data_IF_990213129708
#
_entry.id   IF_990213129708
#
_cell.length_a   1.000
_cell.length_b   1.000
_cell.length_c   1.000
_cell.angle_alpha   90.00
_cell.angle_beta   90.00
_cell.angle_gamma   90.00
#
_symmetry.space_group_name_H-M   'P 1'
#
loop_
_entity.id
_entity.type
_entity.pdbx_description
1 polymer ?
#
# COMPACT_ATOMS: atom_id res chain seq x y z
N UNK A 1 -8.26 37.95 23.14
CA UNK A 1 -6.75 37.45 22.90
C UNK A 1 -6.31 38.14 22.17
N UNK A 2 -4.84 38.23 21.86
CA UNK A 2 -4.24 38.82 21.09
C UNK A 2 -4.34 37.55 19.78
N UNK A 3 -3.80 37.98 18.57
CA UNK A 3 -3.82 37.46 17.01
C UNK A 3 -3.15 36.16 17.58
N UNK A 4 -1.76 36.66 18.26
CA UNK A 4 -0.32 35.55 18.64
C UNK A 4 -0.61 34.96 19.67
N UNK A 5 -1.33 35.07 20.87
CA UNK A 5 -1.99 33.99 21.41
C UNK A 5 -2.71 33.17 20.78
N UNK A 6 -3.60 33.30 20.66
CA UNK A 6 -5.02 32.36 19.82
C UNK A 6 -3.44 31.55 18.33
N UNK A 7 -3.01 31.52 18.10
CA UNK A 7 -1.91 30.88 16.95
C UNK A 7 -1.06 30.06 17.95
N UNK A 8 -0.49 30.81 18.80
CA UNK A 8 0.16 29.64 20.32
C UNK A 8 -0.49 28.61 20.46
N UNK A 9 -2.14 28.89 20.93
CA UNK A 9 -2.90 28.07 21.48
C UNK A 9 -3.37 26.69 20.65
N UNK A 10 -3.48 27.67 18.88
CA UNK A 10 -3.97 26.80 17.64
C UNK A 10 -2.26 25.38 17.98
N UNK A 11 -1.26 26.01 17.75
CA UNK A 11 0.12 25.37 17.39
C UNK A 11 0.35 24.23 18.62
N UNK A 12 0.17 24.86 20.18
CA UNK A 12 0.01 23.80 21.19
C UNK A 12 -1.00 22.19 20.71
N UNK A 13 -2.14 22.76 20.40
CA UNK A 13 -3.01 22.11 20.77
C UNK A 13 -2.96 20.66 19.42
N UNK A 14 -2.35 22.04 18.00
CA UNK A 14 -1.60 20.56 17.02
C UNK A 14 -0.62 19.57 17.45
N UNK A 15 0.16 20.08 18.34
CA UNK A 15 1.32 19.56 18.81
C UNK A 15 1.31 18.39 20.10
N UNK A 16 -0.20 18.65 20.41
CA UNK A 16 -0.67 17.46 20.99
C UNK A 16 -1.16 16.42 20.75
N UNK A 17 -2.01 17.14 19.22
CA UNK A 17 -2.76 15.92 18.48
C UNK A 17 -1.64 15.07 18.00
N UNK A 18 -0.51 15.67 17.05
CA UNK A 18 0.67 14.89 16.95
C UNK A 18 1.62 14.22 17.95
N UNK A 19 1.18 14.12 19.11
CA UNK A 19 1.62 13.74 20.02
C UNK A 19 1.20 12.06 20.40
N UNK A 20 -0.21 12.40 20.26
CA UNK A 20 -1.23 11.12 20.00
C UNK A 20 -1.09 10.77 18.81
N UNK A 21 -0.42 10.61 17.63
CA UNK A 21 -1.00 10.32 16.44
C UNK A 21 -0.93 8.48 16.03
N UNK A 22 -0.49 7.63 17.17
CA UNK A 22 -0.82 6.25 16.84
C UNK A 22 -2.38 6.22 17.17
N UNK A 23 -3.55 6.96 18.06
CA UNK A 23 -4.32 6.72 18.48
C UNK A 23 -4.85 6.36 16.83
N UNK A 24 -4.63 7.25 15.83
CA UNK A 24 -5.71 7.43 14.56
C UNK A 24 -5.29 5.95 13.98
N UNK A 25 -4.41 5.62 14.10
CA UNK A 25 -3.83 4.16 13.04
C UNK A 25 -4.46 3.50 13.84
N UNK A 26 -4.40 3.20 15.40
CA UNK A 26 -4.95 1.67 16.05
C UNK A 26 -6.10 1.72 16.20
N UNK A 27 -6.88 3.00 16.13
CA UNK A 27 -8.38 2.95 15.88
C UNK A 27 -9.09 2.61 14.60
N UNK A 28 -8.57 3.28 13.61
CA UNK A 28 -8.84 2.73 12.35
C UNK A 28 -8.27 1.07 11.69
N UNK A 29 -7.14 0.82 12.59
CA UNK A 29 -7.17 -0.81 12.32
C UNK A 29 -7.82 -1.58 12.94
N UNK A 30 -8.13 -1.14 14.42
CA UNK A 30 -9.18 -2.14 14.88
C UNK A 30 -10.92 -2.19 14.43
N UNK A 31 -10.84 -0.91 14.00
CA UNK A 31 -12.41 -0.35 12.94
C UNK A 31 -12.54 -1.28 11.95
N UNK A 32 -11.47 -1.64 11.05
CA UNK A 32 -11.37 -2.33 9.34
C UNK A 32 -11.07 -3.72 10.50
N UNK A 33 -10.54 -4.45 11.21
CA UNK A 33 -11.01 -5.74 11.88
C UNK A 33 -12.49 -6.40 12.57
N UNK A 34 -12.94 -5.28 12.94
CA UNK A 34 -13.74 -5.58 13.47
C UNK A 34 -14.91 -5.32 12.09
N UNK A 35 -14.58 -5.32 10.87
CA UNK A 35 -15.87 -5.22 9.73
C UNK A 35 -16.63 -4.08 9.91
N UNK A 36 -16.29 -2.57 10.86
CA UNK A 36 -17.39 -1.54 10.66
C UNK A 36 -17.09 -0.93 9.19
N UNK A 37 -16.44 -1.04 8.13
CA UNK A 37 -16.74 0.00 7.08
C UNK A 37 -17.18 -0.79 6.27
N UNK A 38 -17.58 -2.29 6.45
CA UNK A 38 -18.10 -3.00 5.48
C UNK A 38 -20.02 -3.13 5.94
N UNK A 39 -19.90 -3.40 7.37
CA UNK A 39 -21.86 -2.96 8.07
C UNK A 39 -22.18 -1.69 7.24
N UNK A 40 -21.17 -0.80 7.24
CA UNK A 40 -21.37 1.11 6.56
C UNK A 40 -21.97 1.09 5.38
N UNK A 41 -21.10 0.24 4.81
CA UNK A 41 -20.78 0.15 3.15
C UNK A 41 -22.58 -0.73 2.76
N UNK A 42 -22.72 -1.73 3.26
CA UNK A 42 -23.81 -2.35 3.11
C UNK A 42 -25.11 -1.34 3.77
N UNK A 43 -25.25 -0.55 4.61
CA UNK A 43 -26.00 0.53 4.81
C UNK A 43 -26.33 1.17 3.75
N UNK A 44 -25.21 1.72 3.34
CA UNK A 44 -25.15 2.44 2.01
C UNK A 44 -26.48 2.38 0.99
N UNK A 45 -26.17 0.56 0.32
CA UNK A 45 -26.97 0.10 -0.89
C UNK A 45 -28.48 -0.06 -0.51
N UNK A 46 -28.55 -0.27 0.92
CA UNK A 46 -29.84 -0.87 1.19
C UNK A 46 -30.86 0.45 1.49
N UNK A 47 -30.36 1.47 2.14
CA UNK A 47 -31.32 2.62 3.17
C UNK A 47 -30.54 4.36 2.64
N UNK A 48 -29.33 4.40 2.59
CA UNK A 48 -29.07 5.68 2.49
C UNK A 48 -29.15 6.78 3.72
N UNK A 49 -29.33 5.25 4.69
CA UNK A 49 -29.47 6.04 6.35
C UNK A 49 -28.26 5.59 7.30
N UNK A 50 -27.80 6.57 8.02
CA UNK A 50 -26.65 6.99 8.54
C UNK A 50 -26.85 5.92 10.42
N UNK A 51 -25.98 4.97 10.70
CA UNK A 51 -26.72 3.85 11.45
C UNK A 51 -25.76 4.89 13.11
N UNK A 52 -26.28 3.91 14.03
CA UNK A 52 -25.77 4.77 15.46
C UNK A 52 -24.63 3.17 16.09
N UNK A 53 -23.97 3.75 16.51
CA UNK A 53 -23.08 2.79 17.05
C UNK A 53 -24.15 1.81 17.67
N UNK A 54 -24.69 1.57 18.33
CA UNK A 54 -26.09 0.61 18.69
C UNK A 54 -26.10 -0.54 17.82
N UNK A 55 -26.63 0.12 16.18
CA UNK A 55 -26.93 -0.53 15.81
C UNK A 55 -25.61 -1.40 14.48
N UNK A 56 -24.59 -0.51 14.50
CA UNK A 56 -22.94 -1.22 14.14
C UNK A 56 -22.78 -2.21 14.88
N UNK A 57 -22.66 -1.87 16.03
CA UNK A 57 -22.07 -2.93 17.45
C UNK A 57 -23.09 -4.20 17.16
N UNK A 58 -24.59 -3.89 17.10
CA UNK A 58 -25.60 -4.91 16.55
C UNK A 58 -25.66 -5.77 15.61
N UNK A 59 -25.38 -5.52 14.34
CA UNK A 59 -24.78 -5.91 12.86
C UNK A 59 -23.70 -6.95 13.39
N UNK A 60 -22.27 -6.45 13.82
CA UNK A 60 -20.96 -6.49 14.15
C UNK A 60 -21.24 -7.91 14.87
N UNK A 61 -22.68 -8.74 15.61
CA UNK A 61 -22.58 -9.80 16.75
C UNK A 61 -22.00 -9.44 17.92
N UNK A 62 -21.37 -7.65 18.40
CA UNK A 62 -20.96 -8.14 19.56
C UNK A 62 -21.72 -8.41 20.64
N UNK A 63 -21.02 -9.04 21.72
CA UNK A 63 -21.52 -9.67 22.88
C UNK A 63 -21.42 -8.66 23.91
N UNK A 64 -20.02 -8.32 24.06
CA UNK A 64 -19.81 -7.30 24.93
C UNK A 64 -21.24 -5.86 25.17
N UNK A 65 -21.68 -5.60 26.52
CA UNK A 65 -22.94 -4.47 26.52
C UNK A 65 -22.22 -3.03 26.34
N UNK A 66 -21.03 -2.99 26.43
CA UNK A 66 -20.12 -1.74 26.50
C UNK A 66 -19.79 -1.71 25.22
N UNK A 67 -20.05 -2.43 23.77
CA UNK A 67 -19.33 -2.22 22.85
C UNK A 67 -20.12 -0.93 21.88
N UNK A 68 -21.42 -0.85 22.17
CA UNK A 68 -21.83 0.44 21.48
C UNK A 68 -21.05 1.74 21.42
N UNK A 69 -20.84 2.32 22.92
CA UNK A 69 -20.05 3.09 23.78
C UNK A 69 -18.68 3.25 23.50
N UNK A 70 -18.11 2.22 23.21
CA UNK A 70 -16.32 1.97 22.69
C UNK A 70 -16.64 2.27 21.25
N UNK A 71 -17.52 1.63 20.37
CA UNK A 71 -17.39 1.97 19.36
C UNK A 71 -17.66 3.24 19.20
N UNK A 72 -19.25 4.14 19.50
CA UNK A 72 -19.19 5.54 19.68
C UNK A 72 -18.20 6.32 19.76
N UNK A 73 -17.09 6.27 20.21
CA UNK A 73 -15.91 6.74 20.41
C UNK A 73 -14.80 6.80 19.38
N UNK A 74 -14.66 5.60 18.78
CA UNK A 74 -13.79 5.54 17.80
C UNK A 74 -14.47 5.85 16.40
N UNK A 75 -15.77 5.67 16.39
CA UNK A 75 -16.37 6.14 15.33
C UNK A 75 -16.04 8.01 15.38
N UNK A 76 -16.56 8.38 16.34
CA UNK A 76 -15.93 10.24 16.86
C UNK A 76 -14.81 10.28 15.97
N UNK A 77 -13.96 9.68 16.92
CA UNK A 77 -12.38 10.05 16.05
C UNK A 77 -12.51 9.42 14.30
N UNK A 78 -12.79 8.56 14.16
CA UNK A 78 -12.27 8.64 12.58
C UNK A 78 -13.14 9.76 11.89
N UNK A 79 -14.68 9.97 12.71
CA UNK A 79 -15.11 11.61 11.27
C UNK A 79 -14.65 12.43 12.20
N UNK A 80 -14.05 12.94 12.92
CA UNK A 80 -13.14 14.03 13.06
C UNK A 80 -11.75 14.37 12.41
N UNK A 81 -11.48 12.99 11.61
CA UNK A 81 -10.65 12.95 10.48
C UNK A 81 -11.53 12.89 8.75
N UNK A 82 -12.22 13.34 8.66
CA UNK A 82 -13.29 13.00 7.61
C UNK A 82 -13.14 11.66 7.27
N UNK A 83 -13.02 10.59 7.91
CA UNK A 83 -13.13 9.31 7.13
C UNK A 83 -14.09 8.81 7.25
N UNK A 84 -14.94 9.32 8.01
CA UNK A 84 -16.97 8.90 8.74
C UNK A 84 -17.31 9.88 8.57
N UNK A 85 -18.69 10.31 8.02
CA UNK A 85 -19.59 11.45 8.27
C UNK A 85 -20.60 10.96 9.32
N UNK A 86 -20.78 11.83 10.33
CA UNK A 86 -21.13 12.19 11.84
C UNK A 86 -22.13 13.27 11.28
N UNK A 87 -23.32 12.53 11.85
CA UNK A 87 -24.51 13.40 12.18
C UNK A 87 -24.99 13.08 13.77
N UNK A 88 -25.78 14.06 14.01
CA UNK A 88 -26.17 13.95 15.69
C UNK A 88 -28.17 14.09 15.58
N UNK A 89 -29.13 13.35 16.26
CA UNK A 89 -30.30 12.96 16.08
C UNK A 89 -31.00 13.16 17.85
N UNK A 90 -31.89 14.30 18.75
CA UNK A 90 -32.09 13.91 19.60
C UNK A 90 -32.46 12.94 20.03
N UNK A 91 -31.89 12.41 21.58
CA UNK A 91 -32.73 11.04 22.04
C UNK A 91 -34.34 11.44 22.96
N UNK A 92 -35.27 11.00 21.72
CA UNK A 92 -36.49 11.04 22.69
C UNK A 92 -36.59 10.04 23.90
N UNK A 93 -35.61 9.54 24.50
CA UNK A 93 -36.07 9.00 25.62
C UNK A 93 -35.06 9.73 26.57
N UNK A 94 -34.63 10.45 26.36
CA UNK A 94 -34.04 11.04 27.42
C UNK A 94 -33.55 12.84 27.55
N UNK A 95 -34.54 13.62 27.65
CA UNK A 95 -34.34 15.14 27.16
C UNK A 95 -32.85 15.30 27.61
N UNK A 96 -32.41 16.51 26.64
CA UNK A 96 -30.93 16.75 26.69
C UNK A 96 -30.20 16.11 26.53
N UNK A 97 -30.05 15.03 25.82
CA UNK A 97 -29.21 13.56 25.37
C UNK A 97 -29.58 13.96 23.82
N UNK A 98 -28.19 12.89 23.05
CA UNK A 98 -28.02 12.96 21.63
C UNK A 98 -27.72 11.72 21.28
N UNK A 99 -28.02 11.01 20.03
CA UNK A 99 -27.07 10.01 19.73
C UNK A 99 -26.33 10.32 18.15
N UNK A 100 -25.30 10.08 18.00
CA UNK A 100 -24.08 10.33 16.95
C UNK A 100 -24.74 9.11 16.06
N UNK A 101 -25.14 9.68 14.58
CA UNK A 101 -25.08 8.47 13.45
C UNK A 101 -23.95 8.75 12.33
N UNK A 102 -23.57 7.24 12.37
CA UNK A 102 -22.22 7.69 11.03
C UNK A 102 -22.66 7.16 9.89
N UNK A 103 -22.02 7.79 8.29
CA UNK A 103 -22.30 7.16 7.31
C UNK A 103 -20.76 6.74 6.47
N UNK A 104 -20.72 5.88 5.47
CA UNK A 104 -19.72 5.54 4.92
C UNK A 104 -19.40 7.12 3.71
N UNK A 105 -17.83 7.26 3.81
CA UNK A 105 -17.17 8.22 2.89
C UNK A 105 -16.62 7.66 2.03
N UNK A 106 -16.19 8.37 0.81
CA UNK A 106 -15.44 7.92 -0.16
C UNK A 106 -14.18 6.93 0.55
N UNK A 107 -13.25 7.79 1.30
CA UNK A 107 -12.34 7.36 1.45
C UNK A 107 -12.36 6.02 2.61
N UNK A 108 -13.84 5.97 3.28
CA UNK A 108 -13.60 4.84 4.03
C UNK A 108 -14.21 3.88 2.63
N UNK A 109 -14.69 3.75 1.66
CA UNK A 109 -15.10 2.67 0.57
C UNK A 109 -13.64 1.98 0.44
N UNK A 110 -12.78 2.26 0.53
CA UNK A 110 -11.22 1.84 0.39
C UNK A 110 -10.83 0.38 1.83
N UNK A 111 -11.88 1.04 2.92
CA UNK A 111 -11.15 0.06 4.16
C UNK A 111 -12.33 -1.16 4.19
N UNK A 112 -12.69 -0.71 3.20
CA UNK A 112 -14.10 -2.10 2.94
C UNK A 112 -14.28 -3.14 1.77
N UNK A 113 -14.36 -4.20 1.70
CA UNK A 113 -14.07 -4.63 0.68
C UNK A 113 -14.73 -4.75 -0.67
N UNK A 114 -14.56 -4.16 -1.73
CA UNK A 114 -14.95 -3.78 -2.88
C UNK A 114 -15.40 -5.30 -3.76
N UNK A 115 -16.34 -5.01 -4.83
CA UNK A 115 -16.48 -5.86 -6.11
C UNK A 115 -15.78 -7.47 -6.32
N UNK A 116 -14.33 -7.13 -5.67
CA UNK A 116 -13.37 -8.28 -6.29
C UNK A 116 -12.74 -8.72 -4.89
N UNK A 117 -13.72 -8.29 -3.80
CA UNK A 117 -13.38 -8.88 -2.34
C UNK A 117 -11.94 -8.11 -2.13
N UNK A 118 -11.76 -7.08 -2.46
CA UNK A 118 -10.07 -6.51 -2.22
C UNK A 118 -10.49 -5.09 -1.48
N UNK A 119 -10.06 -4.73 0.19
CA UNK A 119 -9.63 -3.57 -0.10
C UNK A 119 -8.19 -3.17 0.64
N UNK A 120 -7.97 -1.92 1.18
CA UNK A 120 -6.77 -1.30 2.01
C UNK A 120 -6.57 -1.76 3.48
N UNK A 121 -7.90 -2.42 4.44
CA UNK A 121 -7.84 -2.36 5.36
C UNK A 121 -6.40 -3.91 5.81
N UNK A 122 -6.26 -4.67 5.06
CA UNK A 122 -5.32 -6.02 5.04
C UNK A 122 -3.47 -4.75 5.02
N UNK A 123 -3.83 -4.18 4.12
CA UNK A 123 -2.40 -3.03 4.19
C UNK A 123 -2.33 -2.39 5.85
N UNK A 124 -3.23 -2.27 5.93
CA UNK A 124 -3.05 -1.62 7.47
C UNK A 124 -2.53 -2.50 8.55
N UNK A 125 -3.36 -3.83 8.37
CA UNK A 125 -3.33 -5.05 9.30
C UNK A 125 -1.78 -5.19 9.03
N UNK A 126 -0.75 -4.96 8.35
CA UNK A 126 0.39 -5.30 7.60
C UNK A 126 1.05 -4.13 8.77
N UNK A 127 1.19 -2.83 8.17
CA UNK A 127 1.73 -1.86 9.02
C UNK A 127 1.32 -1.39 10.57
N UNK A 128 0.30 -2.48 11.19
CA UNK A 128 -0.31 -2.34 12.44
C UNK A 128 0.36 -4.03 13.17
N UNK A 129 0.84 -4.96 12.15
CA UNK A 129 1.45 -5.41 12.90
C UNK A 129 2.75 -5.40 13.42
N UNK A 130 2.69 -6.64 14.88
CA UNK A 130 3.81 -6.42 15.95
C UNK A 130 5.17 -6.75 15.17
N UNK A 131 5.79 -7.33 13.86
CA UNK A 131 6.66 -7.32 13.43
C UNK A 131 7.10 -6.22 13.03
N UNK A 132 6.52 -5.77 11.97
CA UNK A 132 6.77 -4.19 11.97
C UNK A 132 7.00 -3.25 13.09
N UNK A 133 5.52 -3.41 13.91
CA UNK A 133 5.65 -2.00 14.79
C UNK A 133 7.01 -2.04 15.63
N UNK A 134 7.94 -3.57 15.76
CA UNK A 134 8.90 -3.22 16.58
C UNK A 134 10.04 -2.69 15.72
N UNK A 135 9.84 -2.61 14.78
CA UNK A 135 11.53 -2.19 13.84
C UNK A 135 11.40 -0.38 14.49
N UNK A 136 10.34 0.01 14.44
CA UNK A 136 10.30 1.85 14.73
C UNK A 136 11.29 1.32 16.29
N UNK A 137 11.22 0.48 17.08
CA UNK A 137 11.46 1.25 18.35
C UNK A 137 13.66 1.37 17.94
N UNK A 138 14.17 0.21 16.62
CA UNK A 138 15.25 0.68 16.95
C UNK A 138 15.61 1.79 15.59
N UNK A 139 14.78 2.83 15.20
CA UNK A 139 15.00 3.50 14.59
C UNK A 139 16.02 4.56 14.33
N UNK A 140 15.86 5.20 15.69
CA UNK A 140 16.59 6.35 16.37
C UNK A 140 18.20 5.57 16.38
N UNK A 141 18.26 4.32 16.97
CA UNK A 141 20.05 3.52 17.20
C UNK A 141 20.46 3.55 15.66
N UNK A 142 19.53 3.02 14.68
CA UNK A 142 19.83 2.89 13.68
C UNK A 142 20.32 4.49 12.31
N UNK A 143 19.65 5.20 12.90
CA UNK A 143 20.32 7.02 12.39
C UNK A 143 21.58 6.88 13.34
N UNK A 144 22.15 6.72 14.41
CA UNK A 144 22.99 7.04 15.41
C UNK A 144 24.61 5.80 14.66
N UNK A 145 24.07 4.77 14.52
CA UNK A 145 25.09 3.68 14.75
C UNK A 145 24.91 3.13 13.49
N UNK A 146 24.18 3.10 12.19
CA UNK A 146 23.56 2.40 11.39
C UNK A 146 23.35 1.38 11.37
N UNK A 147 22.71 0.82 10.29
CA UNK A 147 22.11 -0.50 9.99
C UNK A 147 20.81 -0.25 9.62
N UNK A 148 19.89 -1.15 9.63
CA UNK A 148 18.84 -1.60 9.15
C UNK A 148 17.69 -1.39 10.30
N UNK A 149 16.33 -1.18 11.23
CA UNK A 149 15.66 -0.70 11.87
C UNK A 149 14.98 -2.62 12.25
N UNK A 150 14.57 -3.19 11.37
CA UNK A 150 13.95 -4.28 10.87
C UNK A 150 15.01 -5.55 11.40
N UNK A 151 16.29 -5.48 10.16
CA UNK A 151 17.08 -6.61 10.77
C UNK A 151 17.78 -5.96 12.02
N UNK A 152 17.87 -5.19 12.93
CA UNK A 152 18.03 -4.82 14.53
C UNK A 152 17.27 -5.71 15.12
N UNK A 153 16.07 -5.87 14.37
CA UNK A 153 14.96 -6.49 15.72
C UNK A 153 15.48 -8.34 15.43
N UNK A 154 15.25 -8.42 14.29
CA UNK A 154 14.79 -10.04 13.48
C UNK A 154 15.56 -10.11 13.51
N UNK A 155 16.92 -9.77 12.85
CA UNK A 155 18.66 -10.71 12.55
C UNK A 155 18.48 -10.92 11.17
N UNK A 156 17.18 -10.63 10.24
CA UNK A 156 17.07 -11.11 8.71
C UNK A 156 16.40 -9.95 8.09
N UNK A 157 17.36 -10.06 6.75
CA UNK A 157 15.98 -9.12 5.41
C UNK A 157 14.38 -9.67 6.15
N UNK A 158 13.80 -8.32 5.84
CA UNK A 158 12.39 -8.31 5.49
C UNK A 158 11.81 -9.30 4.24
N UNK A 159 12.41 -9.58 3.58
CA UNK A 159 11.32 -10.25 2.20
C UNK A 159 11.86 -12.01 2.93
N UNK A 160 12.93 -12.31 3.80
CA UNK A 160 13.48 -13.58 4.19
C UNK A 160 12.57 -14.03 5.41
N UNK A 161 12.09 -13.09 5.97
CA UNK A 161 11.24 -13.31 7.35
C UNK A 161 9.70 -13.57 7.11
N UNK A 162 9.37 -13.43 6.31
CA UNK A 162 7.82 -14.23 6.06
C UNK A 162 7.77 -15.73 6.04
N UNK A 163 9.31 -16.29 5.84
CA UNK A 163 9.64 -17.64 5.54
C UNK A 163 10.08 -18.36 7.31
N UNK A 164 9.94 -17.40 7.78
CA UNK A 164 9.93 -17.96 9.18
C UNK A 164 9.21 -18.00 10.05
N UNK A 165 8.60 -16.94 9.76
CA UNK A 165 6.64 -17.15 10.76
C UNK A 165 5.59 -17.23 9.26
N UNK A 166 4.94 -18.17 9.38
CA UNK A 166 3.68 -18.80 8.54
C UNK A 166 2.61 -17.70 8.73
N UNK A 167 2.18 -17.22 10.18
CA UNK A 167 1.15 -16.37 10.44
C UNK A 167 1.31 -14.68 9.93
N UNK A 168 2.88 -14.41 9.87
CA UNK A 168 3.40 -13.06 9.31
C UNK A 168 3.13 -13.29 7.79
N UNK A 169 3.55 -14.45 6.99
CA UNK A 169 3.26 -14.49 5.78
C UNK A 169 2.31 -14.10 5.44
N UNK A 170 1.06 -14.94 6.18
CA UNK A 170 -0.21 -14.33 5.76
C UNK A 170 -0.64 -13.32 5.72
N UNK A 171 -0.44 -12.40 6.90
CA UNK A 171 -0.48 -11.35 6.98
C UNK A 171 0.06 -10.06 5.65
N UNK A 172 1.53 -10.73 5.25
CA UNK A 172 1.95 -9.83 4.61
C UNK A 172 1.67 -10.61 2.75
N UNK A 173 1.37 -11.80 2.86
CA UNK A 173 1.05 -11.86 1.38
C UNK A 173 -0.30 -11.39 1.20
N UNK A 174 -1.52 -11.29 2.17
CA UNK A 174 -2.85 -11.03 1.87
C UNK A 174 -3.18 -9.41 1.61
N UNK A 175 -2.22 -8.52 2.82
CA UNK A 175 -2.13 -7.07 2.18
C UNK A 175 -1.78 -6.77 0.79
N UNK A 176 -0.31 -7.24 -0.07
CA UNK A 176 0.32 -7.45 -1.11
C UNK A 176 -0.53 -7.56 -2.12
N UNK A 177 -1.51 -9.01 -1.82
CA UNK A 177 -2.42 -9.51 -3.04
C UNK A 177 -3.53 -8.01 -2.97
N UNK A 178 -3.89 -7.55 -2.00
CA UNK A 178 -4.71 -6.97 -2.30
C UNK A 178 -4.75 -5.17 -2.49
N UNK A 179 -3.44 -4.65 -2.07
CA UNK A 179 -3.25 -3.36 -2.35
C UNK A 179 -2.97 -3.86 -4.14
N UNK A 180 -1.92 -4.59 -4.82
CA UNK A 180 -1.78 -4.97 -5.72
C UNK A 180 -2.98 -5.26 -6.81
N UNK A 181 -4.15 -5.76 -6.47
CA UNK A 181 -5.05 -5.95 -7.10
C UNK A 181 -5.58 -4.59 -7.34
N UNK A 182 -5.82 -3.96 -6.64
CA UNK A 182 -6.20 -2.73 -6.32
C UNK A 182 -5.67 -1.66 -7.56
N UNK A 183 -4.54 -1.84 -7.55
CA UNK A 183 -3.41 -0.57 -8.28
C UNK A 183 -3.52 -1.12 -9.79
N UNK A 184 -3.27 -2.52 -10.18
CA UNK A 184 -2.97 -3.41 -11.27
C UNK A 184 -4.04 -3.26 -11.71
N UNK A 185 -5.58 -3.21 -11.36
CA UNK A 185 -6.71 -3.03 -11.95
C UNK A 185 -6.63 -1.51 -12.63
N UNK A 186 -6.40 -0.96 -11.64
CA UNK A 186 -6.32 0.81 -11.96
C UNK A 186 -5.64 1.02 -13.22
N UNK A 187 -4.54 0.72 -13.27
CA UNK A 187 -2.94 0.38 -14.28
C UNK A 187 -4.04 -0.19 -15.37
N UNK A 188 -4.41 -1.37 -15.46
CA UNK A 188 -5.17 -1.80 -16.40
C UNK A 188 -6.27 -0.78 -17.12
N UNK A 189 -6.99 -0.04 -16.86
CA UNK A 189 -7.81 1.15 -17.45
C UNK A 189 -7.26 2.19 -18.04
N UNK A 190 -5.95 2.62 -17.64
CA UNK A 190 -5.48 3.70 -18.33
C UNK A 190 -4.52 3.59 -19.15
N UNK A 191 -3.45 2.86 -18.97
CA UNK A 191 -2.18 2.24 -19.54
C UNK A 191 -2.91 0.77 -20.34
N UNK A 192 -1.89 1.69 -21.59
CA UNK A 192 -2.38 0.83 -23.28
C UNK A 192 -0.78 0.17 -23.46
N UNK A 193 0.40 0.33 -22.65
CA UNK A 193 1.51 -0.62 -23.21
C UNK A 193 1.70 -1.68 -23.16
N UNK A 194 0.69 -2.34 -22.41
CA UNK A 194 0.62 -3.89 -23.16
C UNK A 194 0.50 -4.48 -24.02
N UNK A 195 -0.45 -3.58 -25.34
CA UNK A 195 -1.68 -4.29 -26.41
C UNK A 195 -0.25 -4.67 -27.31
N UNK A 196 0.76 -4.37 -27.33
CA UNK A 196 1.30 -4.56 -28.92
C UNK A 196 2.75 -5.65 -27.88
N UNK A 197 2.79 -6.29 -26.48
CA UNK A 197 3.61 -7.01 -25.65
C UNK A 197 2.92 -8.39 -26.05
N UNK A 198 3.52 -9.37 -26.82
CA UNK A 198 3.77 -10.72 -26.49
C UNK A 198 4.12 -11.88 -25.77
N UNK A 199 5.40 -11.39 -25.01
CA UNK A 199 6.04 -12.26 -23.57
C UNK A 199 6.11 -11.09 -22.81
N UNK A 200 5.56 -10.92 -21.92
CA UNK A 200 5.52 -10.27 -20.28
C UNK A 200 6.13 -11.30 -19.18
N UNK A 201 7.15 -10.32 -18.91
CA UNK A 201 7.51 -10.79 -17.21
C UNK A 201 7.40 -9.66 -16.42
N UNK A 202 6.90 -10.28 -14.86
CA UNK A 202 6.51 -9.86 -13.75
C UNK A 202 7.63 -9.98 -13.07
N UNK A 203 8.77 -9.15 -12.47
CA UNK A 203 9.96 -9.35 -12.06
C UNK A 203 9.50 -8.91 -10.23
N UNK A 204 9.88 -10.13 -9.47
CA UNK A 204 9.88 -9.61 -7.94
C UNK A 204 7.73 -9.87 -8.24
N UNK A 205 7.40 -10.68 -9.07
CA UNK A 205 5.97 -10.58 -9.17
C UNK A 205 4.88 -11.37 -8.09
N UNK A 206 5.86 -11.86 -6.94
CA UNK A 206 5.09 -12.54 -6.34
C UNK A 206 4.26 -13.82 -6.04
N UNK A 207 2.94 -13.75 -5.98
CA UNK A 207 2.23 -15.43 -6.04
C UNK A 207 1.79 -15.10 -7.54
N UNK A 208 1.90 -13.95 -8.34
CA UNK A 208 1.82 -14.04 -9.65
C UNK A 208 0.42 -13.42 -10.31
N UNK A 209 -0.73 -12.71 -9.20
CA UNK A 209 -1.45 -11.62 -9.05
C UNK A 209 -1.44 -10.65 -10.00
N UNK A 210 -0.67 -9.84 -10.03
CA UNK A 210 -0.30 -8.71 -11.34
C UNK A 210 -0.44 -9.48 -12.50
N UNK A 211 0.44 -9.96 -12.89
CA UNK A 211 0.95 -11.02 -14.31
C UNK A 211 -0.48 -11.80 -14.61
N UNK A 212 -0.88 -12.27 -13.56
CA UNK A 212 -2.40 -13.18 -13.50
C UNK A 212 -3.71 -11.94 -14.49
N UNK A 213 -3.62 -10.41 -13.82
CA UNK A 213 -5.02 -9.55 -13.88
C UNK A 213 -4.41 -9.17 -15.73
N UNK A 214 -2.95 -9.01 -15.85
CA UNK A 214 -2.52 -8.49 -17.30
C UNK A 214 -2.89 -9.50 -18.15
N UNK A 215 -2.18 -10.97 -18.26
CA UNK A 215 -2.76 -12.14 -19.01
C UNK A 215 -4.39 -12.13 -19.45
N UNK A 216 -4.88 -12.49 -17.89
CA UNK A 216 -6.51 -12.07 -17.96
C UNK A 216 -7.17 -10.86 -19.13
N UNK A 217 -6.77 -9.95 -19.03
CA UNK A 217 -7.03 -8.64 -19.98
C UNK A 217 -6.59 -8.61 -21.49
N UNK A 218 -5.78 -9.23 -21.41
CA UNK A 218 -4.56 -9.65 -22.49
C UNK A 218 -4.49 -10.80 -22.72
N UNK A 219 -5.38 -11.75 -23.21
CA UNK A 219 -5.04 -12.98 -23.31
C UNK A 219 -4.05 -13.61 -24.30
N UNK A 220 -3.59 -12.73 -25.58
CA UNK A 220 -2.32 -13.00 -26.35
C UNK A 220 -0.72 -13.03 -25.36
N UNK A 221 -0.54 -12.50 -24.46
CA UNK A 221 0.19 -12.29 -23.89
C UNK A 221 0.45 -13.28 -22.84
N UNK A 222 1.85 -13.88 -23.35
CA UNK A 222 2.28 -15.24 -22.42
C UNK A 222 3.01 -13.92 -21.33
N UNK A 223 2.50 -14.50 -19.94
CA UNK A 223 3.21 -14.16 -19.20
C UNK A 223 4.39 -14.75 -18.42
N UNK A 224 5.34 -14.12 -17.52
CA UNK A 224 6.08 -15.15 -17.07
C UNK A 224 6.55 -14.66 -15.51
N UNK A 225 5.87 -15.25 -14.63
CA UNK A 225 6.13 -14.33 -13.12
C UNK A 225 6.93 -15.00 -12.40
N UNK A 226 8.20 -14.04 -12.25
CA UNK A 226 9.49 -14.09 -12.01
C UNK A 226 9.69 -13.75 -10.61
N UNK A 227 10.35 -14.50 -9.66
CA UNK A 227 10.38 -14.53 -8.49
C UNK A 227 11.53 -15.17 -7.74
N UNK A 228 11.81 -15.47 -6.19
CA UNK A 228 12.75 -15.91 -5.44
C UNK A 228 11.89 -17.97 -5.66
N UNK A 229 12.98 -18.72 -5.86
CA UNK A 229 12.12 -20.05 -5.53
C UNK A 229 11.32 -20.23 -4.91
N UNK A 230 11.24 -19.83 -3.65
CA UNK A 230 10.27 -20.47 -2.16
C UNK A 230 9.29 -19.52 -2.42
N UNK A 231 8.94 -18.63 -2.93
CA UNK A 231 8.05 -17.50 -3.45
C UNK A 231 7.18 -18.34 -4.39
N UNK A 232 8.03 -18.85 -5.61
CA UNK A 232 7.41 -19.52 -6.40
C UNK A 232 6.42 -20.62 -6.24
N UNK A 233 6.99 -21.63 -5.19
CA UNK A 233 6.42 -22.95 -4.48
C UNK A 233 5.07 -22.50 -4.45
N UNK A 234 4.70 -21.63 -3.42
CA UNK A 234 3.52 -21.24 -3.03
C UNK A 234 2.38 -20.80 -4.27
N UNK A 235 3.07 -20.13 -5.18
CA UNK A 235 2.47 -19.34 -6.42
C UNK A 235 0.98 -20.23 -7.02
N UNK A 236 -0.52 -19.53 -7.06
CA UNK A 236 -1.28 -20.56 -7.59
C UNK A 236 -1.41 -20.27 -9.43
N UNK A 237 -1.75 -21.69 -9.85
CA UNK A 237 -1.26 -21.91 -11.29
C UNK A 237 -2.60 -20.72 -11.52
N UNK A 238 -2.10 -19.90 -13.11
CA UNK A 238 -2.84 -19.27 -13.83
C UNK A 238 -2.87 -19.60 -15.36
N UNK A 239 -3.91 -19.24 -16.14
CA UNK A 239 -3.99 -19.58 -17.35
C UNK A 239 -2.88 -18.28 -18.03
N UNK A 240 -2.02 -19.27 -19.00
CA UNK A 240 -1.24 -18.00 -19.64
C UNK A 240 -0.10 -17.88 -18.63
N UNK A 241 0.21 -18.15 -17.86
CA UNK A 241 0.93 -17.42 -16.49
C UNK A 241 1.87 -18.80 -16.38
N UNK A 242 3.06 -18.75 -16.87
CA UNK A 242 4.54 -18.83 -16.50
C UNK A 242 5.00 -18.93 -15.29
N UNK A 243 5.30 -19.72 -14.48
CA UNK A 243 6.15 -19.30 -12.63
C UNK A 243 7.69 -19.86 -12.85
N UNK A 244 8.55 -18.89 -12.49
CA UNK A 244 9.90 -19.30 -12.84
C UNK A 244 10.83 -18.54 -11.41
N UNK A 245 11.29 -19.37 -10.64
CA UNK A 245 12.22 -19.15 -9.56
C UNK A 245 13.62 -18.95 -10.17
N UNK A 246 14.74 -17.70 -9.38
CA UNK A 246 15.46 -17.36 -9.16
C UNK A 246 15.61 -15.96 -8.85
N UNK A 247 17.26 -15.28 -9.29
CA UNK A 247 17.35 -14.28 -8.25
C UNK A 247 17.73 -13.22 -9.59
N UNK A 248 16.98 -12.00 -9.46
CA UNK A 248 16.84 -10.94 -10.49
C UNK A 248 17.76 -10.21 -10.64
N UNK A 249 19.29 -10.46 -9.41
CA UNK A 249 20.13 -10.04 -9.45
C UNK A 249 21.33 -11.00 -10.21
N UNK A 250 21.17 -11.69 -10.57
CA UNK A 250 21.65 -12.56 -11.36
C UNK A 250 21.28 -12.43 -12.92
N UNK A 251 20.00 -12.76 -12.96
CA UNK A 251 19.58 -13.28 -14.32
C UNK A 251 17.96 -12.86 -14.52
N UNK A 252 17.66 -12.15 -15.37
CA UNK A 252 16.09 -12.14 -15.43
C UNK A 252 15.63 -13.06 -16.99
N UNK A 253 14.92 -13.62 -17.23
CA UNK A 253 13.98 -14.25 -18.14
C UNK A 253 13.76 -13.22 -19.31
N UNK A 254 13.95 -13.51 -20.70
CA UNK A 254 13.74 -13.05 -21.65
C UNK A 254 12.52 -12.47 -22.25
N UNK A 255 12.17 -11.41 -22.63
CA UNK A 255 10.82 -11.29 -22.76
C UNK A 255 10.90 -9.87 -23.46
N UNK A 256 9.30 -9.20 -24.18
CA UNK A 256 9.44 -8.49 -25.24
C UNK A 256 9.05 -6.96 -24.42
N UNK A 257 8.29 -6.97 -23.09
CA UNK A 257 8.48 -6.12 -22.04
C UNK A 257 9.23 -6.85 -20.65
N UNK A 258 9.02 -6.14 -19.56
CA UNK A 258 9.67 -6.58 -18.35
C UNK A 258 8.69 -5.47 -17.23
N UNK A 259 7.99 -5.55 -16.60
CA UNK A 259 7.16 -5.34 -15.54
C UNK A 259 7.73 -5.27 -14.38
N UNK A 260 7.78 -4.31 -13.55
CA UNK A 260 8.58 -4.39 -11.82
C UNK A 260 7.43 -3.54 -11.44
N UNK A 261 6.40 -3.86 -10.50
CA UNK A 261 5.87 -2.84 -9.41
C UNK A 261 6.45 -3.16 -7.96
N UNK A 262 6.85 -1.90 -7.34
CA UNK A 262 7.31 -1.64 -6.06
C UNK A 262 8.39 -2.47 -5.88
N UNK A 263 9.28 -2.67 -7.02
CA UNK A 263 10.78 -3.19 -6.51
C UNK A 263 11.55 -2.48 -6.78
N UNK A 264 11.83 -1.16 -7.37
CA UNK A 264 12.92 -0.33 -7.16
C UNK A 264 13.33 0.47 -5.58
N UNK A 265 11.97 0.53 -5.27
CA UNK A 265 11.91 1.16 -3.81
C UNK A 265 12.69 0.55 -2.90
N UNK A 266 12.45 -0.69 -2.98
CA UNK A 266 13.19 -1.82 -2.09
C UNK A 266 14.95 -1.89 -1.68
N UNK A 267 15.26 -1.54 -2.99
CA UNK A 267 16.80 -1.59 -3.48
C UNK A 267 17.38 -0.62 -3.35
N UNK A 268 19.19 -0.44 -2.73
CA UNK A 268 20.32 0.40 -2.95
C UNK A 268 19.90 0.85 -4.78
N UNK A 269 20.70 2.01 -4.27
CA UNK A 269 21.08 2.57 -6.07
C UNK A 269 22.06 1.86 -6.97
N UNK A 270 22.69 1.38 -6.43
CA UNK A 270 23.70 0.37 -6.51
C UNK A 270 22.84 -0.87 -7.31
N UNK A 271 21.82 -1.47 -6.43
CA UNK A 271 21.40 -3.11 -6.47
C UNK A 271 20.37 -2.62 -7.82
N UNK A 272 19.28 -1.48 -8.16
CA UNK A 272 18.61 -1.11 -8.71
C UNK A 272 19.03 -1.17 -10.37
N UNK A 273 20.24 -0.45 -10.18
CA UNK A 273 21.39 -0.37 -11.65
C UNK A 273 21.90 -1.75 -12.08
N UNK A 274 21.99 -3.08 -10.81
CA UNK A 274 22.26 -4.11 -11.64
C UNK A 274 21.43 -4.32 -12.03
N UNK A 275 20.29 -4.63 -11.56
CA UNK A 275 18.89 -4.84 -12.15
C UNK A 275 18.81 -4.65 -13.07
N UNK A 276 18.55 -3.21 -13.36
CA UNK A 276 18.00 -2.53 -14.23
C UNK A 276 19.32 -2.91 -16.14
N UNK A 277 20.32 -3.40 -15.18
CA UNK A 277 21.31 -3.76 -16.78
C UNK A 277 20.71 -5.18 -16.65
N UNK A 278 20.39 -6.20 -16.03
CA UNK A 278 19.57 -7.35 -16.35
C UNK A 278 18.46 -7.19 -16.96
N UNK A 279 17.86 -6.59 -16.86
CA UNK A 279 16.54 -6.49 -17.20
C UNK A 279 16.77 -6.06 -18.69
N UNK A 280 17.58 -4.75 -19.30
CA UNK A 280 18.15 -4.41 -20.61
C UNK A 280 19.11 -5.49 -21.45
N UNK A 281 19.67 -6.31 -21.06
CA UNK A 281 20.12 -7.13 -21.67
C UNK A 281 18.98 -8.43 -21.75
N UNK A 282 17.57 -8.56 -20.93
CA UNK A 282 16.44 -9.66 -20.69
C UNK A 282 15.51 -9.31 -22.11
N UNK A 283 15.69 -7.83 -22.72
CA UNK A 283 14.65 -7.09 -23.44
C UNK A 283 14.96 -6.84 -24.99
N UNK A 284 14.35 -7.52 -26.30
CA UNK A 284 15.01 -6.64 -27.40
C UNK A 284 15.51 -5.04 -27.97
N UNK A 285 15.41 -4.91 -28.62
CA UNK A 285 15.95 -3.43 -29.02
C UNK A 285 14.85 -2.43 -29.06
N UNK A 286 13.79 -3.08 -29.61
CA UNK A 286 12.58 -2.19 -29.27
C UNK A 286 11.50 -3.16 -28.35
N UNK A 287 12.02 -3.68 -27.31
CA UNK A 287 11.82 -3.66 -25.89
C UNK A 287 11.58 -2.33 -24.86
N UNK A 288 10.82 -2.67 -23.88
CA UNK A 288 10.57 -1.82 -22.73
C UNK A 288 11.32 -2.23 -21.57
N UNK A 289 11.17 -1.60 -20.08
CA UNK A 289 11.11 -1.77 -18.88
C UNK A 289 10.04 -1.13 -18.80
N UNK A 290 8.75 -1.90 -17.85
CA UNK A 290 8.03 -1.15 -17.37
C UNK A 290 8.11 -0.89 -15.48
N UNK A 291 7.52 0.11 -15.22
CA UNK A 291 8.44 0.39 -13.71
C UNK A 291 6.81 1.11 -13.14
N UNK A 292 6.59 0.27 -12.11
CA UNK A 292 5.22 0.74 -11.47
C UNK A 292 6.07 1.69 -10.03
N UNK A 293 6.10 2.82 -9.82
CA UNK A 293 6.60 3.35 -8.28
C UNK A 293 5.61 4.73 -8.38
N UNK A 294 6.08 5.17 -7.03
CA UNK A 294 6.13 6.42 -6.16
C UNK A 294 7.09 7.58 -6.94
N UNK A 295 6.70 8.86 -7.57
CA UNK A 295 7.61 9.72 -7.65
C UNK A 295 7.56 11.00 -7.10
N UNK A 296 8.74 11.13 -6.12
CA UNK A 296 8.73 11.88 -5.19
C UNK A 296 8.67 13.47 -5.67
N UNK A 297 8.26 14.40 -5.80
CA UNK A 297 8.64 15.73 -5.70
C UNK A 297 9.82 15.60 -4.70
N UNK A 298 10.46 16.68 -5.24
CA UNK A 298 11.49 17.53 -3.97
C UNK A 298 11.63 18.13 -3.13
N UNK A 299 10.41 18.96 -3.01
CA UNK A 299 9.74 20.29 -2.31
C UNK A 299 8.51 19.67 -1.08
N UNK A 300 8.70 19.30 -0.10
CA UNK A 300 7.50 18.85 0.71
C UNK A 300 6.24 19.83 0.33
N UNK A 301 5.17 19.03 0.13
CA UNK A 301 3.59 19.81 0.14
C UNK A 301 2.79 18.57 1.04
N UNK A 302 2.06 19.83 1.78
CA UNK A 302 0.65 19.59 2.56
C UNK A 302 -0.38 18.71 1.90
N UNK A 303 -0.19 17.39 0.62
CA UNK A 303 -1.52 17.08 0.02
C UNK A 303 -1.24 15.77 0.62
N UNK A 304 -2.18 14.60 0.69
CA UNK A 304 -2.28 13.54 0.59
C UNK A 304 -1.20 12.56 0.02
N UNK A 305 -1.00 12.79 -1.43
CA UNK A 305 0.02 12.12 -2.77
C UNK A 305 1.34 12.10 -1.76
N UNK A 306 1.64 13.56 -1.70
CA UNK A 306 3.09 13.64 -1.07
C UNK A 306 3.29 12.80 0.42
N UNK A 307 2.45 13.14 1.21
CA UNK A 307 2.27 12.48 2.71
C UNK A 307 2.73 11.35 2.15
N UNK A 308 1.67 10.19 1.39
CA UNK A 308 2.15 9.37 1.07
C UNK A 308 3.46 8.76 0.49
N UNK A 309 3.54 9.29 -0.34
CA UNK A 309 5.33 9.52 -0.69
C UNK A 309 6.36 9.18 0.27
N UNK A 310 6.21 10.47 1.01
CA UNK A 310 7.16 10.47 2.27
C UNK A 310 7.11 9.38 3.15
N UNK A 311 5.33 8.84 3.69
CA UNK A 311 5.65 8.27 4.51
C UNK A 311 6.09 6.17 4.19
N UNK A 312 5.69 6.46 2.73
CA UNK A 312 6.38 5.22 2.02
C UNK A 312 7.94 5.40 2.63
N UNK A 313 8.61 6.24 2.40
CA UNK A 313 10.21 6.32 2.09
C UNK A 313 10.86 6.06 3.66
N UNK A 314 9.94 7.15 4.40
CA UNK A 314 10.32 6.66 5.75
C UNK A 314 9.71 5.26 6.12
N UNK A 315 9.06 4.41 5.50
CA UNK A 315 8.87 3.04 5.94
C UNK A 315 10.05 1.82 5.31
N UNK A 316 10.35 2.25 4.15
CA UNK A 316 11.59 1.97 3.66
C UNK A 316 12.56 1.74 3.96
N UNK A 317 12.64 2.79 4.33
CA UNK A 317 14.10 3.17 5.86
C UNK A 317 14.00 2.61 6.62
N UNK A 318 12.95 1.93 7.30
CA UNK A 318 12.68 0.96 8.21
C UNK A 318 12.98 -0.78 8.36
N UNK A 319 12.56 -0.96 7.04
CA UNK A 319 12.10 -2.14 6.80
C UNK A 319 13.15 -2.85 5.84
N UNK A 320 13.94 -1.82 4.65
CA UNK A 320 14.30 -2.53 3.76
C UNK A 320 15.52 -1.43 3.35
N UNK A 321 16.53 -2.29 3.66
CA UNK A 321 17.91 -2.31 3.12
C UNK A 321 18.16 -1.37 2.26
N UNK A 322 18.83 -0.15 2.21
CA UNK A 322 19.15 0.43 1.30
C UNK A 322 17.55 1.55 0.14
N UNK A 323 16.48 0.70 0.40
CA UNK A 323 15.23 1.03 -0.18
C UNK A 323 14.91 2.71 0.38
N UNK A 324 14.25 3.29 -0.84
CA UNK A 324 13.99 4.55 -0.92
C UNK A 324 12.72 5.00 -1.84
N UNK A 325 12.24 5.73 -1.76
CA UNK A 325 11.38 6.24 -2.93
C UNK A 325 12.47 7.58 -3.53
N UNK A 326 11.87 7.61 -4.84
CA UNK A 326 12.74 8.32 -5.99
C UNK A 326 12.19 9.30 -6.43
N UNK A 327 12.74 10.51 -6.68
CA UNK A 327 12.66 11.67 -7.44
C UNK A 327 12.69 11.19 -9.42
N UNK A 328 12.16 11.98 -9.71
CA UNK A 328 12.13 11.72 -11.39
C UNK A 328 13.54 11.90 -12.15
N UNK A 329 14.43 12.56 -11.34
CA UNK A 329 15.74 12.47 -11.73
C UNK A 329 16.81 11.65 -11.43
N UNK A 330 16.40 11.02 -10.10
CA UNK A 330 17.18 9.72 -9.66
C UNK A 330 16.36 8.42 -10.24
N UNK A 331 15.45 8.23 -11.00
CA UNK A 331 14.84 7.66 -11.88
C UNK A 331 15.90 7.80 -12.95
N UNK A 332 15.85 8.75 -13.92
CA UNK A 332 16.71 8.91 -15.20
C UNK A 332 17.68 8.76 -14.85
N UNK A 333 18.41 8.86 -13.90
CA UNK A 333 20.15 8.36 -13.66
C UNK A 333 20.49 7.11 -13.53
N UNK A 334 19.10 6.36 -13.09
CA UNK A 334 19.19 4.80 -13.22
C UNK A 334 18.82 4.22 -14.44
N UNK A 335 17.75 4.63 -15.18
CA UNK A 335 17.88 4.90 -16.49
C UNK A 335 18.91 4.75 -17.55
N UNK A 336 19.74 6.00 -17.38
CA UNK A 336 20.87 6.26 -18.55
C UNK A 336 21.84 5.15 -18.30
N UNK A 337 22.28 5.08 -16.44
CA UNK A 337 23.48 4.15 -15.97
C UNK A 337 23.20 3.21 -16.12
N UNK A 338 22.18 2.21 -16.68
CA UNK A 338 21.45 0.65 -17.11
C UNK A 338 21.66 1.23 -18.63
N UNK A 339 21.60 1.78 -19.52
CA UNK A 339 22.02 2.10 -20.72
C UNK A 339 20.71 2.27 -21.78
N UNK A 340 19.68 2.77 -20.77
CA UNK A 340 18.19 3.16 -21.43
C UNK A 340 18.71 4.40 -22.10
N UNK A 341 17.64 4.74 -22.95
CA UNK A 341 17.86 5.89 -23.78
C UNK A 341 16.89 7.50 -23.01
N UNK A 342 16.35 6.46 -21.75
CA UNK A 342 15.20 7.49 -21.41
C UNK A 342 13.97 7.23 -21.20
N UNK A 343 13.18 8.16 -20.25
CA UNK A 343 11.74 7.01 -19.36
C UNK A 343 10.71 7.88 -20.22
N UNK A 344 9.37 7.20 -20.21
CA UNK A 344 8.42 7.99 -20.31
C UNK A 344 7.61 8.06 -19.38
N UNK A 345 7.08 8.69 -19.14
CA UNK A 345 5.57 9.16 -17.91
C UNK A 345 4.19 8.95 -18.72
N UNK A 346 3.76 7.59 -18.71
CA UNK A 346 2.46 7.32 -19.08
C UNK A 346 1.17 7.83 -18.24
N UNK A 347 1.17 7.20 -17.48
CA UNK A 347 -0.37 7.28 -16.60
C UNK A 347 0.65 7.35 -15.16
N UNK A 348 -0.65 8.24 -14.43
CA UNK A 348 -1.00 8.45 -12.88
C UNK A 348 -1.61 7.49 -12.52
N UNK A 349 -1.89 6.68 -11.61
CA UNK A 349 -2.79 5.76 -10.71
C UNK A 349 -2.50 5.90 -9.31
N UNK A 350 -3.60 5.84 -8.49
CA UNK A 350 -3.67 5.78 -7.14
C UNK A 350 -2.10 6.52 -6.43
N UNK A 351 -1.68 7.57 -6.61
CA UNK A 351 -0.57 8.24 -6.28
C UNK A 351 0.94 6.78 -6.69
N UNK A 352 0.71 6.47 -8.35
CA UNK A 352 2.00 5.65 -8.43
C UNK A 352 2.70 6.27 -9.75
N UNK A 353 3.34 6.21 -10.79
CA UNK A 353 3.65 6.38 -11.80
C UNK A 353 3.60 5.23 -12.62
N UNK A 354 3.07 5.12 -13.90
CA UNK A 354 3.47 3.51 -14.90
C UNK A 354 4.67 4.83 -15.21
N UNK A 355 5.63 4.01 -15.64
CA UNK A 355 6.97 4.87 -16.24
C UNK A 355 7.59 3.38 -17.36
N UNK A 356 7.45 3.87 -18.68
CA UNK A 356 8.49 3.23 -19.14
C UNK A 356 9.78 3.30 -20.25
N UNK A 357 10.91 2.36 -19.12
CA UNK A 357 12.33 2.88 -19.84
C UNK A 357 12.59 1.97 -21.50
N UNK A 358 12.91 2.87 -21.70
CA UNK A 358 13.11 2.17 -23.29
C UNK A 358 14.57 2.65 -23.93
N UNK A 359 15.04 1.60 -24.98
CA UNK A 359 16.52 1.53 -25.33
C UNK A 359 16.84 2.86 -26.26
#
# INVERSE_FOLDING_TARGET
>A
MAQHELQDEESFAYAVQLSNSVVLSMALHSATELGVFQVLQNSDSDSDSPLSAHDIASRLSCTNPEAPQMLDRILALLASHSILNCSVVPDHKNLGSFHRLYAITPVAKFFAPNSDGVSLAPLIALHQDTIFLQSWSKLKDSIREGGIPFNRVHGTHAFEYPSLDSRFNQVFNTAMINHSTIITKKVLECYKGFEEVKRLVDVGGGLGITINLITSKYPHIKGINFDLPHVIEDAPSYPGVEHVGGDMFESVPKADAIFMKWILHDWSDEQCLKLLKNCYGAIPDDGKVIVLETVMSIIPENNAAWKFAAQSDVLMMTQNPGGKERTEQEFMDLANGAGFRGIRYECYVNTFWVMEFFK
#
